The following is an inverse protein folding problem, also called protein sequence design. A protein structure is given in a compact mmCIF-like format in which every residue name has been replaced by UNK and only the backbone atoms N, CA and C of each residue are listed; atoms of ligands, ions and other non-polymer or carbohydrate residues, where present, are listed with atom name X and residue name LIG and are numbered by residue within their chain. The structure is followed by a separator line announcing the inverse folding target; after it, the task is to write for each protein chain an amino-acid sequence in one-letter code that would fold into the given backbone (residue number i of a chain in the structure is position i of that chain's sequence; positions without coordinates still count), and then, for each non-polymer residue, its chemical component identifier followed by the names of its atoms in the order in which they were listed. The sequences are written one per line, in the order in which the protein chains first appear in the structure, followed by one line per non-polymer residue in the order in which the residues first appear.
data_IF_653386877851
#
_entry.id   IF_653386877851
#
_cell.length_a   1.000
_cell.length_b   1.000
_cell.length_c   1.000
_cell.angle_alpha   90.00
_cell.angle_beta   90.00
_cell.angle_gamma   90.00
#
_symmetry.space_group_name_H-M   'P 1'
#
loop_
_entity.id
_entity.type
_entity.pdbx_description
1 polymer ?
#
# COMPACT_ATOMS: atom_id res chain seq x y z
N UNK A 1 -49.63 30.01 19.72
CA UNK A 1 -48.23 29.87 19.55
C UNK A 1 -47.75 28.36 18.77
N UNK A 2 -49.07 27.00 19.26
CA UNK A 2 -48.72 25.84 19.24
C UNK A 2 -48.61 25.15 17.38
N UNK A 3 -49.53 26.02 16.49
CA UNK A 3 -49.64 25.32 15.31
C UNK A 3 -48.12 25.67 14.46
N UNK A 4 -47.65 26.98 14.78
CA UNK A 4 -46.35 27.41 13.98
C UNK A 4 -44.87 26.51 14.55
N UNK A 5 -44.92 26.54 15.72
CA UNK A 5 -43.92 25.66 17.01
C UNK A 5 -44.25 24.46 15.78
N UNK A 6 -45.26 23.52 15.64
CA UNK A 6 -45.44 22.38 15.18
C UNK A 6 -44.90 22.02 13.63
N UNK A 7 -45.51 23.10 12.66
CA UNK A 7 -45.03 22.73 11.65
C UNK A 7 -43.19 23.17 11.19
N UNK A 8 -42.91 23.92 12.30
CA UNK A 8 -41.53 24.48 12.26
C UNK A 8 -40.51 22.81 12.53
N UNK A 9 -40.95 22.33 13.73
CA UNK A 9 -40.53 21.07 13.76
C UNK A 9 -40.85 20.06 12.99
N UNK A 10 -41.55 20.07 12.56
CA UNK A 10 -42.19 19.32 11.34
C UNK A 10 -40.88 18.95 10.35
N UNK A 11 -41.09 20.04 10.13
CA UNK A 11 -40.38 20.91 8.30
C UNK A 11 -38.41 20.30 8.99
N UNK A 12 -38.14 20.59 9.77
CA UNK A 12 -37.24 20.56 10.54
C UNK A 12 -36.38 18.90 10.46
N UNK A 13 -36.98 18.17 11.09
CA UNK A 13 -37.74 16.61 11.14
C UNK A 13 -37.12 16.77 9.87
N UNK A 14 -37.93 16.45 8.77
CA UNK A 14 -38.31 15.98 7.15
C UNK A 14 -37.15 16.43 6.76
N UNK A 15 -36.62 17.92 7.17
CA UNK A 15 -35.13 18.05 6.35
C UNK A 15 -34.17 17.30 6.80
N UNK A 16 -34.14 17.33 7.93
CA UNK A 16 -32.82 16.29 8.63
C UNK A 16 -33.02 14.65 8.54
N UNK A 17 -34.50 13.93 8.24
CA UNK A 17 -34.20 12.78 7.40
C UNK A 17 -33.97 13.08 6.42
N UNK A 18 -34.38 13.75 5.24
CA UNK A 18 -33.91 13.59 4.16
C UNK A 18 -32.51 13.93 3.83
N UNK A 19 -31.59 14.96 4.73
CA UNK A 19 -30.17 15.03 4.55
C UNK A 19 -29.86 13.97 4.70
N UNK A 20 -29.89 13.25 6.51
CA UNK A 20 -29.27 11.83 6.70
C UNK A 20 -29.29 10.72 5.50
N UNK A 21 -30.62 10.77 4.71
CA UNK A 21 -30.81 9.34 3.84
C UNK A 21 -29.74 10.06 2.56
N UNK A 22 -29.48 11.07 1.72
CA UNK A 22 -29.06 11.41 0.97
C UNK A 22 -27.09 10.95 1.35
N UNK A 23 -27.11 11.17 2.89
CA UNK A 23 -25.82 11.08 2.91
C UNK A 23 -25.59 9.32 3.03
N UNK A 24 -26.61 8.50 3.89
CA UNK A 24 -26.47 7.01 3.79
C UNK A 24 -26.13 6.77 2.16
N UNK A 25 -26.78 6.92 1.05
CA UNK A 25 -26.93 6.81 0.03
C UNK A 25 -25.40 7.17 -0.54
N UNK A 26 -24.76 8.30 -0.44
CA UNK A 26 -23.68 8.68 -0.90
C UNK A 26 -22.79 8.16 -0.15
N UNK A 27 -22.87 7.82 0.97
CA UNK A 27 -21.77 6.37 1.86
C UNK A 27 -21.74 5.50 1.21
N UNK A 28 -23.16 4.86 1.05
CA UNK A 28 -22.96 3.54 0.01
C UNK A 28 -22.36 3.14 -1.18
N UNK A 29 -22.72 4.53 -1.89
CA UNK A 29 -22.44 4.57 -3.00
C UNK A 29 -20.22 4.79 -3.16
N UNK A 30 -20.22 5.76 -2.38
CA UNK A 30 -18.56 5.33 -2.69
C UNK A 30 -17.83 4.63 -1.78
N UNK A 31 -18.53 4.16 -0.63
CA UNK A 31 -18.22 2.73 -0.46
C UNK A 31 -17.80 1.32 -1.44
N UNK A 32 -19.23 1.32 -1.93
CA UNK A 32 -19.48 0.22 -3.23
C UNK A 32 -18.29 0.80 -4.53
N UNK A 33 -18.20 1.80 -4.76
CA UNK A 33 -17.13 2.35 -6.20
C UNK A 33 -15.85 2.00 -5.57
N UNK A 34 -15.48 2.25 -4.24
CA UNK A 34 -14.31 1.92 -3.54
C UNK A 34 -13.59 0.36 -3.29
N UNK A 35 -14.54 -0.39 -3.22
CA UNK A 35 -14.85 -1.92 -3.21
C UNK A 35 -14.67 -2.56 -4.47
N UNK A 36 -15.17 -1.65 -5.55
CA UNK A 36 -14.84 -2.38 -7.32
C UNK A 36 -13.58 -2.39 -7.59
N UNK A 37 -12.54 -1.53 -6.62
CA UNK A 37 -11.55 -1.23 -7.40
C UNK A 37 -10.46 -2.72 -7.28
N UNK A 38 -11.12 -3.59 -6.70
CA UNK A 38 -10.75 -5.36 -7.10
C UNK A 38 -11.24 -6.26 -7.50
N UNK A 39 -12.18 -5.92 -8.67
CA UNK A 39 -13.40 -6.81 -8.63
C UNK A 39 -12.45 -7.36 -10.44
N UNK A 40 -11.47 -7.12 -10.85
CA UNK A 40 -10.75 -7.40 -11.28
C UNK A 40 -9.55 -8.26 -11.01
N UNK A 41 -9.40 -8.40 -9.75
CA UNK A 41 -7.89 -8.64 -9.24
C UNK A 41 -8.29 -9.99 -8.53
N UNK A 42 -10.02 -10.13 -8.08
CA UNK A 42 -10.10 -11.29 -7.08
C UNK A 42 -9.63 -12.69 -7.06
N UNK A 43 -9.99 -13.08 -8.60
CA UNK A 43 -9.87 -14.26 -9.48
C UNK A 43 -8.13 -14.66 -9.17
N UNK A 44 -6.89 -13.83 -9.02
CA UNK A 44 -5.88 -13.86 -8.40
C UNK A 44 -5.60 -14.93 -7.52
N UNK A 45 -6.66 -14.35 -6.82
CA UNK A 45 -6.05 -15.17 -4.96
C UNK A 45 -7.21 -16.42 -4.76
N UNK A 46 -6.86 -17.14 -4.27
CA UNK A 46 -7.22 -18.11 -3.62
C UNK A 46 -8.14 -17.47 -1.97
N UNK A 47 -9.38 -17.95 -2.20
CA UNK A 47 -9.75 -17.15 -0.76
C UNK A 47 -9.53 -16.05 -0.18
N UNK A 48 -10.38 -14.68 -1.80
CA UNK A 48 -9.88 -13.51 -1.28
C UNK A 48 -11.14 -13.17 -0.41
N UNK A 49 -10.32 -12.27 0.66
CA UNK A 49 -11.14 -11.52 1.48
C UNK A 49 -11.17 -9.93 1.47
N UNK A 50 -12.12 -8.96 1.26
CA UNK A 50 -12.21 -8.20 1.50
C UNK A 50 -12.72 -7.13 3.06
N UNK A 51 -11.82 -6.74 3.45
CA UNK A 51 -12.05 -5.52 4.54
C UNK A 51 -12.33 -4.07 4.51
N UNK A 52 -13.38 -3.11 4.72
CA UNK A 52 -13.70 -2.22 4.35
C UNK A 52 -14.01 -1.31 5.72
N UNK A 53 -13.77 -0.70 6.42
CA UNK A 53 -14.24 0.45 7.63
C UNK A 53 -14.93 1.44 6.68
N UNK A 54 -16.47 1.67 7.03
CA UNK A 54 -16.89 2.81 6.28
C UNK A 54 -17.11 2.60 4.54
N UNK A 55 -16.69 4.12 4.08
CA UNK A 55 -16.25 4.50 3.20
C UNK A 55 -14.43 4.39 3.23
N UNK A 56 -14.16 4.09 3.72
CA UNK A 56 -12.68 3.92 3.96
C UNK A 56 -12.01 2.62 2.34
N UNK A 57 -11.00 3.10 1.86
CA UNK A 57 -10.32 2.22 0.80
C UNK A 57 -10.00 0.54 1.45
N UNK A 58 -10.74 0.14 0.37
CA UNK A 58 -10.50 -1.68 1.03
C UNK A 58 -9.63 -2.30 1.23
N UNK A 59 -9.41 -3.22 1.77
CA UNK A 59 -8.30 -4.00 2.15
C UNK A 59 -8.39 -5.51 1.86
N UNK A 60 -7.56 -5.49 1.21
CA UNK A 60 -7.84 -7.29 0.25
C UNK A 60 -6.53 -7.96 0.96
N UNK A 61 -7.18 -9.35 1.30
CA UNK A 61 -6.35 -9.94 1.74
C UNK A 61 -6.75 -11.58 0.85
N UNK A 62 -5.44 -12.54 0.96
CA UNK A 62 -5.85 -13.99 0.47
C UNK A 62 -4.76 -14.43 0.06
N UNK A 63 -4.63 -15.79 -0.37
CA UNK A 63 -4.01 -16.93 -0.87
C UNK A 63 -3.12 -16.61 -2.23
N UNK A 64 -1.91 -15.99 -2.83
CA UNK A 64 -1.05 -15.83 -3.83
C UNK A 64 0.41 -16.64 -4.28
N UNK A 65 -0.12 -17.99 -5.09
CA UNK A 65 0.76 -18.94 -5.05
C UNK A 65 1.05 -19.11 -3.89
N UNK A 66 -0.06 -20.17 -2.83
CA UNK A 66 0.36 -20.71 -1.56
C UNK A 66 0.56 -19.87 -0.52
N UNK A 67 0.77 -18.00 -0.85
CA UNK A 67 1.55 -17.46 0.01
C UNK A 67 0.25 -16.18 0.71
N UNK A 68 0.18 -16.01 1.68
CA UNK A 68 -0.64 -15.13 2.36
C UNK A 68 0.06 -13.82 1.82
N UNK A 69 -1.03 -12.86 1.24
CA UNK A 69 -1.14 -11.58 0.90
C UNK A 69 -1.82 -10.79 1.81
N UNK A 70 -1.25 -9.61 1.62
CA UNK A 70 -2.38 -8.71 2.34
C UNK A 70 -1.95 -7.15 1.07
N UNK A 71 -2.92 -6.43 0.73
CA UNK A 71 -2.94 -5.44 0.07
C UNK A 71 -3.96 -4.31 0.10
N UNK A 72 -3.10 -2.97 0.77
CA UNK A 72 -3.64 -2.15 1.78
C UNK A 72 -3.21 -1.05 1.09
N UNK A 73 -4.34 -0.22 0.48
CA UNK A 73 -4.37 1.25 0.12
C UNK A 73 -4.52 2.44 0.86
N UNK A 74 -3.10 3.12 0.64
CA UNK A 74 -2.87 4.11 1.54
C UNK A 74 -3.09 5.38 0.88
N UNK A 75 -4.40 6.27 1.39
CA UNK A 75 -4.47 7.40 0.65
C UNK A 75 -3.43 8.69 1.28
N UNK A 76 -2.68 9.01 0.75
CA UNK A 76 -1.52 10.15 0.66
C UNK A 76 -2.06 11.81 0.82
N UNK A 77 -2.12 12.43 1.39
CA UNK A 77 -2.76 13.77 1.23
C UNK A 77 -1.33 15.04 2.22
N UNK A 78 -0.64 14.44 2.55
CA UNK A 78 0.22 14.86 3.37
C UNK A 78 1.07 15.90 3.03
N UNK A 79 1.67 15.81 1.26
CA UNK A 79 2.57 16.78 0.64
C UNK A 79 1.86 17.96 0.60
N UNK A 80 2.39 19.19 0.80
CA UNK A 80 1.90 20.90 0.11
C UNK A 80 2.40 20.48 -1.02
N UNK A 81 1.37 21.01 -2.25
CA UNK A 81 1.60 21.68 -3.28
C UNK A 81 1.99 20.06 -4.53
N UNK A 82 1.69 18.99 -3.73
CA UNK A 82 1.55 17.55 -4.61
C UNK A 82 0.30 17.23 -4.80
N UNK A 83 -0.33 16.86 -5.70
CA UNK A 83 -1.57 15.67 -6.00
C UNK A 83 -1.84 14.46 -4.98
N UNK A 84 -3.00 14.47 -4.53
CA UNK A 84 -3.47 13.18 -4.06
C UNK A 84 -2.33 12.13 -4.29
N UNK A 85 -1.94 11.22 -3.35
CA UNK A 85 -1.24 9.97 -3.80
C UNK A 85 -1.96 9.02 -3.00
N UNK A 86 -2.27 7.85 -4.45
CA UNK A 86 -3.07 6.23 -3.84
C UNK A 86 -1.95 5.42 -3.95
N UNK A 87 -1.12 4.91 -2.58
CA UNK A 87 -0.02 4.11 -2.47
C UNK A 87 -0.90 2.82 -2.45
N UNK A 88 -0.36 1.34 -2.43
CA UNK A 88 -0.85 0.10 -2.38
C UNK A 88 0.46 -0.37 -1.16
N UNK A 89 0.35 -0.76 -0.21
CA UNK A 89 1.21 -1.66 1.13
C UNK A 89 0.85 -3.07 0.15
N UNK A 90 1.90 -3.29 -1.04
CA UNK A 90 1.69 -5.00 -0.64
C UNK A 90 2.43 -5.97 0.18
N UNK A 91 1.81 -6.85 1.24
CA UNK A 91 2.64 -7.25 1.71
C UNK A 91 2.65 -9.24 1.67
N UNK A 92 3.43 -9.98 1.62
CA UNK A 92 3.73 -10.91 1.33
C UNK A 92 4.44 -12.02 2.65
N UNK A 93 3.53 -12.80 2.73
CA UNK A 93 3.96 -13.24 4.23
C UNK A 93 5.07 -14.45 4.13
N UNK A 94 5.80 -14.93 4.42
CA UNK A 94 6.86 -15.90 4.45
C UNK A 94 7.60 -15.97 6.09
N UNK A 95 8.26 -16.92 6.33
CA UNK A 95 9.06 -17.10 7.34
C UNK A 95 10.72 -17.55 6.33
N UNK A 96 11.20 -16.35 6.06
CA UNK A 96 12.19 -15.45 5.95
C UNK A 96 13.29 -16.09 6.77
N UNK A 97 14.65 -16.83 6.36
CA UNK A 97 16.16 -17.24 7.01
C UNK A 97 16.70 -15.83 7.31
N UNK A 98 16.10 -14.49 7.59
CA UNK A 98 17.10 -13.55 7.64
C UNK A 98 16.60 -12.82 8.95
N UNK A 99 17.78 -12.56 9.51
CA UNK A 99 17.53 -12.11 11.00
C UNK A 99 17.20 -10.97 11.64
N UNK A 100 17.58 -9.74 10.42
CA UNK A 100 17.49 -8.47 10.80
C UNK A 100 16.06 -7.88 9.66
N UNK A 101 16.17 -6.50 9.91
CA UNK A 101 15.09 -5.58 8.75
C UNK A 101 16.27 -5.06 7.49
N UNK A 102 15.68 -4.89 6.33
CA UNK A 102 16.10 -4.65 5.54
C UNK A 102 14.43 -3.46 5.03
N UNK A 103 15.36 -1.88 4.41
CA UNK A 103 14.61 -1.18 4.18
C UNK A 103 14.69 -0.22 3.49
N UNK A 104 14.61 -0.55 2.49
CA UNK A 104 15.14 0.51 1.04
C UNK A 104 13.57 1.66 0.56
N UNK A 105 14.04 2.51 0.96
CA UNK A 105 13.37 3.58 0.41
C UNK A 105 14.03 4.71 -0.86
N UNK A 106 13.29 4.61 -1.96
CA UNK A 106 13.40 5.31 -2.96
C UNK A 106 13.07 7.01 -3.04
N UNK A 107 13.84 7.36 -3.42
CA UNK A 107 13.43 9.02 -3.59
C UNK A 107 12.46 9.50 -2.32
N UNK A 108 13.18 9.75 -1.39
CA UNK A 108 12.74 9.96 -0.03
C UNK A 108 12.11 11.76 0.07
N UNK A 109 11.06 11.60 0.58
CA UNK A 109 10.91 13.12 0.75
C UNK A 109 10.26 13.58 2.20
N UNK A 110 10.83 12.54 3.08
CA UNK A 110 10.95 12.96 4.69
C UNK A 110 9.62 12.90 4.99
N UNK A 111 8.06 13.00 4.29
CA UNK A 111 6.92 12.52 4.96
C UNK A 111 5.94 11.51 4.31
N UNK A 112 7.16 10.44 4.39
CA UNK A 112 6.15 8.90 4.34
C UNK A 112 6.03 8.43 5.51
N UNK A 113 4.91 9.32 5.71
CA UNK A 113 4.46 8.15 7.60
C UNK A 113 3.94 6.78 7.21
N UNK A 114 3.80 6.11 6.01
CA UNK A 114 3.67 4.83 5.72
C UNK A 114 5.29 3.84 6.11
N UNK A 115 6.42 4.72 5.94
CA UNK A 115 7.02 3.84 5.98
C UNK A 115 8.00 3.64 7.27
N UNK A 116 8.68 2.86 7.48
CA UNK A 116 8.79 2.33 8.90
C UNK A 116 10.73 2.70 8.92
N UNK A 117 11.21 3.27 7.42
CA UNK A 117 12.49 3.88 7.83
C UNK A 117 13.05 4.59 8.35
N UNK A 118 12.48 5.25 8.82
CA UNK A 118 12.82 6.69 9.84
C UNK A 118 12.65 5.76 11.23
N UNK A 119 12.36 5.12 11.80
CA UNK A 119 12.36 4.10 13.11
C UNK A 119 13.92 3.24 13.05
N UNK A 120 14.48 2.96 12.00
CA UNK A 120 15.62 1.58 12.01
C UNK A 120 16.91 2.13 12.37
N UNK A 121 17.85 2.23 13.09
CA UNK A 121 18.60 3.01 14.21
C UNK A 121 20.50 2.60 13.04
N UNK A 122 20.60 1.88 12.21
CA UNK A 122 21.36 1.63 11.47
C UNK A 122 21.20 2.22 9.92
N UNK A 123 21.82 3.25 9.70
CA UNK A 123 22.09 3.75 7.79
C UNK A 123 23.24 3.22 7.24
N UNK A 124 23.05 2.27 6.50
CA UNK A 124 23.77 1.27 5.25
C UNK A 124 24.10 2.51 4.01
N UNK A 125 25.26 2.02 3.34
CA UNK A 125 25.84 2.93 2.18
C UNK A 125 24.85 2.07 1.21
N UNK A 126 24.07 2.85 0.11
CA UNK A 126 23.31 2.06 -0.66
C UNK A 126 24.53 1.61 -1.95
N UNK A 127 24.51 0.36 -2.18
CA UNK A 127 25.40 -0.15 -3.07
C UNK A 127 25.37 0.66 -4.26
N UNK A 128 26.79 1.06 -4.95
CA UNK A 128 27.13 2.03 -6.30
C UNK A 128 26.10 1.54 -7.36
N UNK A 129 25.83 0.52 -7.41
CA UNK A 129 24.91 -0.13 -8.91
C UNK A 129 23.14 -0.11 -8.47
N UNK A 130 22.98 0.42 -7.15
CA UNK A 130 21.97 0.62 -7.31
C UNK A 130 21.46 2.45 -7.47
N UNK A 131 19.75 2.46 -7.54
CA UNK A 131 19.60 3.63 -8.07
C UNK A 131 19.47 4.65 -6.22
N UNK A 132 20.63 5.23 -6.68
CA UNK A 132 21.52 6.28 -5.89
C UNK A 132 19.94 7.24 -5.06
N UNK A 133 18.84 7.74 -5.59
CA UNK A 133 18.34 8.68 -4.69
C UNK A 133 17.48 7.78 -3.71
N UNK A 134 18.18 7.38 -2.55
CA UNK A 134 17.13 6.45 -1.65
C UNK A 134 18.03 6.23 -0.14
N UNK A 135 17.44 6.06 0.58
CA UNK A 135 17.92 6.02 1.99
C UNK A 135 17.92 4.17 1.65
N UNK A 136 18.66 3.64 2.12
CA UNK A 136 18.73 2.13 2.82
C UNK A 136 19.20 2.09 4.78
N UNK A 137 18.47 1.86 5.26
CA UNK A 137 18.06 1.70 6.70
C UNK A 137 18.11 -0.26 7.21
N UNK A 138 18.46 -0.37 8.32
CA UNK A 138 18.56 -1.33 9.04
C UNK A 138 18.32 -1.71 10.33
N UNK A 139 17.69 -2.95 11.30
CA UNK A 139 18.23 -2.64 12.34
C UNK A 139 19.73 -3.13 13.20
N UNK A 140 20.11 -3.83 12.41
CA UNK A 140 21.33 -4.06 12.68
C UNK A 140 22.13 -4.84 11.66
N UNK A 141 23.63 -4.54 11.05
CA UNK A 141 24.45 -4.46 9.98
C UNK A 141 24.51 -5.64 9.82
N UNK A 142 25.08 -6.80 10.79
CA UNK A 142 25.18 -7.99 11.24
C UNK A 142 24.17 -8.92 10.88
N UNK A 143 23.27 -8.39 10.65
CA UNK A 143 21.93 -9.41 10.69
C UNK A 143 20.77 -9.06 9.56
N UNK A 144 21.32 -8.40 8.48
CA UNK A 144 20.84 -7.93 7.76
C UNK A 144 20.57 -8.88 6.30
N UNK A 145 19.75 -8.79 5.34
CA UNK A 145 19.38 -9.79 4.63
C UNK A 145 20.73 -9.51 3.85
N UNK A 146 21.61 -10.48 2.48
CA UNK A 146 22.62 -10.60 2.12
C UNK A 146 22.01 -9.73 0.96
N UNK A 147 22.91 -8.72 0.82
CA UNK A 147 22.90 -7.60 -0.43
C UNK A 147 22.81 -8.02 -1.81
N UNK A 148 24.41 -9.34 -1.76
CA UNK A 148 23.80 -10.07 -3.29
C UNK A 148 22.64 -10.67 -3.77
N UNK A 149 21.90 -10.87 -2.69
CA UNK A 149 20.46 -11.50 -3.31
C UNK A 149 19.93 -10.31 -3.78
N UNK A 150 19.65 -9.41 -2.82
CA UNK A 150 18.57 -8.28 -2.84
C UNK A 150 19.11 -7.29 -4.45
N UNK A 151 20.43 -7.86 -4.33
CA UNK A 151 20.76 -6.92 -5.74
C UNK A 151 20.19 -7.16 -6.97
N UNK A 152 19.74 -8.58 -6.86
CA UNK A 152 19.53 -9.43 -7.94
C UNK A 152 18.12 -8.57 -8.56
N UNK A 153 17.00 -8.17 -7.71
CA UNK A 153 15.76 -8.20 -7.46
C UNK A 153 15.45 -6.14 -7.75
N UNK A 154 17.27 -5.44 -7.76
CA UNK A 154 16.58 -4.05 -7.51
C UNK A 154 16.17 -3.63 -8.61
N UNK A 155 16.36 -4.18 -9.94
CA UNK A 155 15.63 -3.34 -11.15
C UNK A 155 14.52 -3.23 -10.81
N UNK A 156 13.33 -4.04 -9.70
CA UNK A 156 11.79 -3.31 -9.53
C UNK A 156 11.62 -1.63 -9.26
N UNK A 157 13.04 -1.28 -9.27
CA UNK A 157 12.53 0.09 -8.65
C UNK A 157 12.87 0.82 -10.03
N UNK A 158 13.15 0.00 -11.18
CA UNK A 158 12.88 0.55 -13.01
C UNK A 158 11.49 1.32 -12.84
N UNK A 159 10.71 0.65 -12.17
CA UNK A 159 8.87 0.97 -12.25
C UNK A 159 9.42 1.96 -11.32
N UNK A 160 9.28 3.44 -11.93
CA UNK A 160 9.29 4.76 -10.68
C UNK A 160 7.92 4.76 -9.71
N UNK A 161 6.77 3.53 -9.98
CA UNK A 161 5.91 3.66 -9.06
C UNK A 161 6.35 2.92 -7.93
N UNK A 162 7.67 1.85 -7.42
CA UNK A 162 7.83 0.98 -6.47
C UNK A 162 8.80 2.43 -5.65
N UNK A 163 7.98 2.50 -4.56
CA UNK A 163 8.78 3.85 -3.68
C UNK A 163 9.39 3.60 -2.44
N UNK A 164 8.97 1.74 -1.97
CA UNK A 164 9.61 1.30 -0.73
C UNK A 164 9.73 -0.81 -0.80
N UNK A 165 10.69 -1.23 -0.63
CA UNK A 165 10.62 -2.72 -0.42
C UNK A 165 11.53 -2.61 1.20
N UNK A 166 11.07 -3.62 1.65
CA UNK A 166 10.94 -3.97 2.94
C UNK A 166 10.86 -5.23 3.20
N UNK A 167 12.62 -6.21 3.65
CA UNK A 167 12.22 -7.13 4.08
C UNK A 167 12.27 -7.63 5.38
N UNK A 168 11.87 -8.83 5.97
CA UNK A 168 11.75 -8.76 7.54
C UNK A 168 11.89 -10.23 7.57
N UNK A 169 11.94 -10.94 8.89
CA UNK A 169 12.12 -12.23 9.49
C UNK A 169 10.43 -12.86 8.62
N UNK A 170 9.48 -11.96 8.43
CA UNK A 170 7.91 -12.04 8.57
C UNK A 170 7.55 -12.24 7.07
N UNK A 171 8.31 -11.70 6.08
CA UNK A 171 8.49 -11.70 4.52
C UNK A 171 8.85 -10.66 4.07
N UNK A 172 8.25 -10.20 2.82
CA UNK A 172 8.31 -9.02 2.06
C UNK A 172 7.04 -8.13 2.17
N UNK A 173 7.35 -6.65 2.17
CA UNK A 173 6.61 -5.62 2.23
C UNK A 173 7.01 -4.60 1.07
N UNK A 174 6.10 -4.47 0.38
CA UNK A 174 6.46 -3.40 -0.78
C UNK A 174 5.19 -2.18 -0.60
N UNK A 175 6.14 -0.77 -1.14
CA UNK A 175 4.85 0.16 -1.57
C UNK A 175 4.93 1.05 -2.41
N UNK A 176 3.82 0.66 -2.90
CA UNK A 176 3.85 1.08 -4.69
C UNK A 176 2.80 2.04 -4.75
N UNK A 177 3.19 2.85 -6.00
CA UNK A 177 1.75 3.97 -6.80
C UNK A 177 0.61 3.46 -7.08
N UNK A 178 -0.45 3.25 -6.83
CA UNK A 178 -1.34 2.70 -7.06
C UNK A 178 -1.88 4.10 -8.46
N UNK A 179 -2.64 4.97 -8.02
CA UNK A 179 -3.43 6.62 -8.92
C UNK A 179 -2.77 7.87 -8.45
N UNK A 180 -2.74 8.59 -8.98
CA UNK A 180 -2.92 10.15 -8.46
C UNK A 180 -3.90 11.03 -8.80
N UNK A 181 -3.88 11.68 -7.73
CA UNK A 181 -4.98 12.28 -7.65
C UNK A 181 -4.96 13.64 -8.99
N UNK A 182 -6.25 13.74 -9.52
CA UNK A 182 -6.63 14.54 -10.67
C UNK A 182 -5.87 15.94 -10.35
N UNK A 183 -4.83 16.66 -11.01
CA UNK A 183 -4.98 17.97 -11.23
C UNK A 183 -6.25 19.33 -11.04
N UNK A 184 -7.42 19.10 -12.01
CA UNK A 184 -8.16 19.78 -12.23
C UNK A 184 -9.34 19.86 -11.13
N UNK A 185 -9.27 18.74 -10.46
CA UNK A 185 -10.75 18.49 -9.27
C UNK A 185 -9.85 19.19 -7.98
N UNK A 186 -8.48 18.89 -7.43
CA UNK A 186 -7.83 19.23 -6.69
C UNK A 186 -7.51 20.56 -6.33
N UNK A 187 -7.36 21.31 -8.01
CA UNK A 187 -7.20 22.44 -7.46
C UNK A 187 -8.04 23.22 -7.20
N UNK A 188 -9.56 22.81 -7.06
CA UNK A 188 -10.70 23.92 -6.96
C UNK A 188 -11.54 23.06 -5.57
N UNK A 189 -11.15 22.09 -5.16
CA UNK A 189 -12.32 21.28 -4.40
C UNK A 189 -10.97 21.13 -3.06
N UNK A 190 -10.25 20.52 -3.01
CA UNK A 190 -8.91 19.93 -2.50
C UNK A 190 -9.21 18.27 -2.19
N UNK A 191 -10.45 18.04 -2.73
CA UNK A 191 -10.54 16.70 -2.49
C UNK A 191 -9.80 15.67 -3.28
N UNK A 192 -9.56 14.54 -2.18
CA UNK A 192 -9.19 13.36 -2.22
C UNK A 192 -9.99 12.23 -3.57
N UNK A 193 -10.10 12.40 -4.74
CA UNK A 193 -11.02 11.50 -5.50
C UNK A 193 -10.12 10.54 -6.35
N UNK A 194 -9.84 9.53 -6.41
CA UNK A 194 -9.50 8.54 -7.33
C UNK A 194 -10.58 7.51 -8.11
N UNK A 195 -11.31 8.88 -9.01
CA UNK A 195 -12.68 8.34 -9.58
C UNK A 195 -12.29 6.93 -11.08
N UNK A 196 -13.00 5.97 -10.41
CA UNK A 196 -12.83 4.70 -11.42
C UNK A 196 -11.93 4.25 -10.97
N UNK A 197 -11.40 3.93 -10.38
CA UNK A 197 -10.37 3.42 -9.68
C UNK A 197 -10.02 2.05 -9.52
N UNK A 198 -9.80 1.46 -10.40
CA UNK A 198 -9.32 -0.33 -10.93
C UNK A 198 -7.97 -0.52 -10.95
N UNK A 199 -7.70 -1.61 -10.12
CA UNK A 199 -6.03 -2.22 -10.07
C UNK A 199 -6.08 -3.04 -11.36
N UNK A 200 -4.99 -3.18 -12.02
CA UNK A 200 -4.87 -3.42 -13.32
C UNK A 200 -4.53 -4.94 -12.89
N UNK A 201 -5.01 -6.22 -13.42
CA UNK A 201 -4.25 -7.52 -12.92
C UNK A 201 -3.24 -7.88 -13.28
N UNK A 202 -2.71 -7.48 -14.08
CA UNK A 202 -1.04 -7.48 -15.18
C UNK A 202 -0.12 -6.85 -14.24
N UNK A 203 -0.43 -5.73 -14.06
CA UNK A 203 0.48 -4.71 -12.78
C UNK A 203 1.14 -5.28 -11.25
N UNK A 204 -0.32 -6.13 -10.92
CA UNK A 204 -0.21 -6.29 -9.67
C UNK A 204 0.21 -7.70 -9.67
N UNK A 205 0.17 -8.65 -10.65
CA UNK A 205 0.75 -9.50 -10.89
C UNK A 205 2.07 -9.68 -10.77
N UNK A 206 2.58 -8.91 -11.88
CA UNK A 206 3.94 -8.62 -11.74
C UNK A 206 4.64 -7.90 -10.59
N UNK A 207 4.29 -7.38 -9.99
CA UNK A 207 4.75 -6.77 -8.49
C UNK A 207 4.51 -8.10 -7.77
N UNK A 208 3.79 -9.15 -7.40
CA UNK A 208 3.77 -9.69 -6.59
C UNK A 208 4.68 -10.80 -7.00
N UNK A 209 5.04 -11.51 -8.40
CA UNK A 209 5.65 -12.43 -8.60
C UNK A 209 7.19 -12.18 -8.56
N UNK A 210 7.25 -10.67 -8.73
CA UNK A 210 8.58 -10.01 -8.15
C UNK A 210 9.16 -10.63 -6.45
N UNK A 211 7.82 -10.04 -5.86
CA UNK A 211 8.44 -10.11 -4.39
C UNK A 211 8.01 -11.85 -4.04
N UNK A 212 7.69 -12.91 -4.72
CA UNK A 212 7.95 -14.34 -4.75
C UNK A 212 9.25 -14.78 -5.07
N UNK A 213 9.66 -14.08 -6.30
CA UNK A 213 11.04 -14.80 -6.79
C UNK A 213 11.68 -14.00 -5.78
N UNK A 214 11.70 -12.82 -5.25
CA UNK A 214 12.93 -12.54 -4.16
C UNK A 214 12.60 -13.20 -2.90
N UNK A 215 11.25 -13.82 -2.40
CA UNK A 215 11.31 -14.25 -1.12
C UNK A 215 12.15 -16.34 -1.06
N UNK A 216 11.98 -16.57 -2.76
CA UNK A 216 12.51 -17.53 -2.81
C UNK A 216 13.90 -17.71 -2.70
N UNK A 217 14.72 -16.66 -3.36
CA UNK A 217 15.98 -16.73 -3.72
C UNK A 217 16.56 -16.37 -2.48
N UNK A 218 15.41 -15.71 -1.21
CA UNK A 218 16.28 -15.62 0.16
C UNK A 218 16.38 -16.66 0.70
N UNK A 219 15.25 -17.91 0.88
CA UNK A 219 15.04 -19.00 1.12
C UNK A 219 15.79 -19.99 0.83
N UNK A 220 16.80 -20.19 -0.15
CA UNK A 220 17.62 -20.55 -1.00
C UNK A 220 19.09 -19.83 -0.58
N UNK A 221 19.32 -18.94 -0.73
CA UNK A 221 20.53 -18.37 -0.06
C UNK A 221 20.97 -18.87 1.43
N UNK A 222 20.54 -18.92 2.34
CA UNK A 222 20.34 -19.68 3.35
C UNK A 222 20.89 -21.41 3.58
N UNK A 223 20.37 -21.76 2.80
CA UNK A 223 20.33 -23.38 2.67
C UNK A 223 21.76 -23.47 2.21
N UNK A 224 22.94 -22.08 1.25
CA UNK A 224 23.72 -22.26 1.06
C UNK A 224 24.58 -21.99 1.94
N UNK A 225 24.51 -21.23 2.61
CA UNK A 225 25.46 -20.69 3.93
C UNK A 225 25.56 -21.89 4.57
N UNK A 226 24.29 -22.11 5.36
CA UNK A 226 23.97 -23.91 6.27
C UNK A 226 24.86 -25.28 5.43
N UNK A 227 24.80 -25.13 3.81
CA UNK A 227 25.56 -26.09 3.42
C UNK A 227 27.38 -25.71 3.51
N UNK A 228 27.50 -24.87 3.28
CA UNK A 228 28.99 -24.74 3.61
C UNK A 228 29.62 -23.90 5.01
N UNK A 229 28.73 -24.21 6.07
CA UNK A 229 29.57 -24.41 7.13
C UNK A 229 29.45 -26.18 7.95
#
# INVERSE_FOLDING_TARGET
MGIYTLLVTFVVVLFAALIWREQARHRETVRRQRRAMWDRCLTMFEQPSIAQDDIDFPVLKGLYDGRRVTLEPIADHVGYRKLPQLWLRATVFARLPVQGTFDYLARPENIEFYSSVWSLPVNVTVPPSWPQHAILRTDTAERMPPLNVVSRHINMFDDPRLKELVITPRGVRTVFQLDQGQRAHYAVMRSLRFDGLQVAPDGLEMLLDRMLALIVDLERADLKQIAAA
#
